data_IF_334377069769
#
_entry.id   IF_334377069769
#
_cell.length_a   1.000
_cell.length_b   1.000
_cell.length_c   1.000
_cell.angle_alpha   90.00
_cell.angle_beta   90.00
_cell.angle_gamma   90.00
#
_symmetry.space_group_name_H-M   'P 1'
#
loop_
_entity.id
_entity.type
_entity.pdbx_description
1 polymer ?
#
# COMPACT_ATOMS: atom_id res chain seq x y z
N UNK A 1 9.12 -7.05 -0.37
CA UNK A 1 10.41 -7.06 -0.47
C UNK A 1 10.69 -8.03 -1.00
N UNK A 2 11.37 -7.85 -2.59
CA UNK A 2 12.46 -8.52 -3.47
C UNK A 2 14.40 -8.76 -2.96
N UNK A 3 14.51 -9.79 -2.48
CA UNK A 3 15.67 -9.39 -1.72
C UNK A 3 16.48 -10.79 -3.02
N UNK A 4 17.85 -9.92 -3.51
CA UNK A 4 18.61 -11.06 -3.93
C UNK A 4 19.82 -10.66 -3.51
N UNK A 5 20.82 -12.25 -2.90
CA UNK A 5 21.51 -12.10 -2.24
C UNK A 5 22.07 -13.45 -1.76
N UNK A 6 22.85 -13.93 -1.24
CA UNK A 6 24.28 -14.53 -1.47
C UNK A 6 23.64 -15.48 0.03
N UNK A 7 23.58 -16.63 -0.20
CA UNK A 7 22.89 -17.55 0.90
C UNK A 7 23.99 -17.96 1.22
N UNK A 8 24.53 -18.23 2.30
CA UNK A 8 26.16 -18.22 3.31
C UNK A 8 25.47 -18.99 4.65
N UNK A 9 26.41 -20.16 4.80
CA UNK A 9 26.41 -20.66 6.63
C UNK A 9 27.06 -20.65 7.46
N UNK A 10 27.18 -20.69 8.69
CA UNK A 10 28.36 -20.91 9.75
C UNK A 10 27.94 -22.03 10.82
N UNK A 11 29.28 -22.29 11.15
CA UNK A 11 28.73 -23.55 12.12
C UNK A 11 28.87 -22.48 13.02
N UNK A 12 27.89 -23.34 13.92
CA UNK A 12 27.41 -22.56 15.40
C UNK A 12 27.10 -23.82 16.36
N UNK A 13 28.22 -23.62 17.31
CA UNK A 13 27.80 -25.16 18.44
C UNK A 13 26.79 -24.84 19.57
N UNK A 14 26.29 -23.43 19.44
CA UNK A 14 25.30 -24.20 20.51
C UNK A 14 24.11 -24.51 19.90
N UNK A 15 23.99 -24.28 18.19
CA UNK A 15 22.95 -25.42 17.55
C UNK A 15 23.04 -26.46 17.67
N UNK A 16 24.28 -26.94 17.39
CA UNK A 16 24.38 -28.39 17.55
C UNK A 16 24.40 -29.50 19.17
N UNK A 17 24.50 -28.74 20.11
CA UNK A 17 24.70 -29.32 21.32
C UNK A 17 23.15 -29.43 21.80
N UNK A 18 22.18 -28.18 21.48
CA UNK A 18 20.84 -28.19 21.60
C UNK A 18 19.91 -29.11 20.38
N UNK A 19 20.20 -30.14 19.45
CA UNK A 19 19.72 -30.30 18.50
C UNK A 19 19.96 -32.11 18.47
N UNK A 20 21.36 -32.64 18.64
CA UNK A 20 21.92 -32.98 18.76
C UNK A 20 23.03 -33.84 17.75
N UNK A 21 22.55 -33.38 16.76
CA UNK A 21 23.41 -33.53 15.42
C UNK A 21 23.78 -32.34 14.81
N UNK A 22 25.06 -32.29 13.73
CA UNK A 22 25.69 -31.05 13.46
C UNK A 22 24.51 -30.01 11.94
N UNK A 23 23.94 -29.32 12.75
CA UNK A 23 23.14 -28.15 12.01
C UNK A 23 23.81 -26.59 11.68
N UNK A 24 23.88 -26.22 10.40
CA UNK A 24 24.48 -24.78 10.04
C UNK A 24 23.56 -23.81 10.72
N UNK A 25 23.80 -22.58 10.77
CA UNK A 25 22.95 -21.58 11.03
C UNK A 25 23.36 -21.15 9.49
N UNK A 26 21.81 -20.67 8.82
CA UNK A 26 22.41 -19.74 7.77
C UNK A 26 21.47 -18.30 7.54
N UNK A 27 22.14 -18.05 6.79
CA UNK A 27 21.95 -16.80 6.34
C UNK A 27 22.04 -16.12 5.24
N UNK A 28 21.26 -14.86 5.00
CA UNK A 28 21.62 -14.77 3.35
C UNK A 28 22.01 -13.00 3.03
N UNK A 29 23.54 -12.94 3.09
CA UNK A 29 24.11 -11.62 2.80
C UNK A 29 23.45 -11.06 1.66
N UNK A 30 22.38 -9.99 1.86
CA UNK A 30 21.62 -9.20 1.13
C UNK A 30 22.77 -8.40 0.39
N UNK A 31 22.49 -8.36 -1.10
CA UNK A 31 23.48 -7.96 -2.47
C UNK A 31 22.25 -6.72 -2.71
N UNK A 32 21.22 -7.27 -3.38
CA UNK A 32 20.24 -5.97 -3.82
C UNK A 32 18.70 -6.03 -3.24
N UNK A 33 18.16 -5.30 -3.03
CA UNK A 33 17.01 -5.08 -2.57
C UNK A 33 15.87 -4.28 -3.33
N UNK A 34 14.56 -4.75 -3.73
CA UNK A 34 13.86 -4.28 -4.79
C UNK A 34 12.79 -4.08 -3.58
N UNK A 35 11.99 -3.29 -3.50
CA UNK A 35 10.83 -2.77 -2.53
C UNK A 35 9.88 -3.06 -3.78
N UNK A 36 8.62 -4.02 -3.26
CA UNK A 36 7.45 -4.56 -4.17
C UNK A 36 6.63 -3.31 -4.14
N UNK A 37 6.74 -2.23 -3.68
CA UNK A 37 5.71 -0.81 -3.72
C UNK A 37 5.62 -0.50 -4.98
N UNK A 38 4.63 -0.39 -5.79
CA UNK A 38 4.36 0.37 -6.85
C UNK A 38 4.40 2.02 -6.77
N UNK A 39 5.21 2.54 -5.58
CA UNK A 39 5.23 3.71 -6.03
C UNK A 39 6.66 4.00 -6.23
N UNK A 40 7.01 3.13 -6.72
CA UNK A 40 8.62 3.00 -7.82
C UNK A 40 7.94 3.19 -9.30
N UNK A 41 6.94 2.42 -9.60
CA UNK A 41 6.46 2.26 -11.41
C UNK A 41 6.65 3.78 -12.14
N UNK A 42 6.10 5.16 -11.12
CA UNK A 42 6.63 6.09 -11.98
C UNK A 42 7.95 6.52 -12.23
N UNK A 43 8.97 6.04 -11.54
CA UNK A 43 10.42 5.78 -12.40
C UNK A 43 10.96 4.89 -13.38
N UNK A 44 9.93 4.21 -13.91
CA UNK A 44 10.23 3.11 -15.10
C UNK A 44 9.51 3.38 -16.21
N UNK A 45 8.78 5.21 -15.95
CA UNK A 45 7.96 5.14 -17.43
C UNK A 45 9.03 5.87 -18.71
N UNK A 46 9.14 5.17 -19.30
CA UNK A 46 9.35 5.40 -20.97
C UNK A 46 8.67 6.81 -21.41
N UNK A 47 10.05 7.27 -22.31
CA UNK A 47 9.46 8.82 -23.01
C UNK A 47 8.22 8.59 -23.47
N UNK A 48 8.14 7.35 -24.32
CA UNK A 48 6.65 6.88 -25.26
C UNK A 48 5.63 6.60 -24.05
N UNK A 49 5.83 6.23 -23.04
CA UNK A 49 4.50 6.17 -22.09
C UNK A 49 4.55 7.74 -21.94
N UNK A 50 5.27 8.48 -21.62
CA UNK A 50 4.87 10.34 -21.33
C UNK A 50 4.38 10.73 -22.34
N UNK A 51 4.92 10.36 -23.93
CA UNK A 51 4.31 10.96 -24.75
C UNK A 51 2.54 10.60 -25.22
N UNK A 52 1.80 9.27 -24.47
CA UNK A 52 1.00 8.29 -25.06
C UNK A 52 -0.15 9.22 -23.68
N UNK A 53 0.70 9.49 -22.57
CA UNK A 53 -0.14 9.69 -21.02
C UNK A 53 -0.45 11.77 -21.52
N UNK A 54 0.68 12.53 -22.09
CA UNK A 54 -0.18 13.54 -22.83
C UNK A 54 -0.29 14.00 -23.62
N UNK A 55 -0.54 12.46 -24.94
CA UNK A 55 -1.46 13.00 -25.88
C UNK A 55 -3.28 12.50 -25.32
N UNK A 56 -3.35 11.44 -24.64
CA UNK A 56 -4.70 11.28 -23.96
C UNK A 56 -4.80 12.23 -22.84
N UNK A 57 -4.08 13.08 -22.33
CA UNK A 57 -4.14 14.60 -21.49
C UNK A 57 -5.62 15.11 -22.10
N UNK A 58 -5.27 15.13 -23.70
CA UNK A 58 -5.94 16.47 -24.22
C UNK A 58 -7.56 16.06 -24.99
N UNK A 59 -7.97 14.41 -24.94
CA UNK A 59 -8.92 13.88 -24.85
C UNK A 59 -10.25 14.45 -24.30
N UNK A 60 -11.22 15.27 -24.69
CA UNK A 60 -12.23 15.75 -23.59
C UNK A 60 -12.95 14.80 -22.81
N UNK A 61 -12.82 13.34 -23.35
CA UNK A 61 -13.76 12.49 -22.94
C UNK A 61 -12.80 11.85 -21.90
N UNK A 62 -11.59 12.15 -21.23
CA UNK A 62 -10.33 11.71 -20.96
C UNK A 62 -11.07 11.24 -19.24
N UNK A 63 -11.81 12.12 -18.51
CA UNK A 63 -12.75 11.66 -17.15
C UNK A 63 -13.38 10.69 -17.46
N UNK A 64 -14.77 10.72 -18.17
CA UNK A 64 -15.11 9.39 -18.41
C UNK A 64 -14.49 8.52 -18.86
N UNK A 65 -13.27 8.14 -19.44
CA UNK A 65 -12.34 6.87 -19.90
C UNK A 65 -11.79 6.65 -18.83
N UNK A 66 -11.38 7.33 -17.72
CA UNK A 66 -10.45 6.49 -16.68
C UNK A 66 -11.94 6.23 -15.70
N UNK A 67 -12.84 7.01 -15.36
CA UNK A 67 -13.97 6.45 -14.55
C UNK A 67 -14.27 5.01 -15.09
N UNK A 68 -14.50 4.96 -16.33
CA UNK A 68 -14.88 3.56 -17.18
C UNK A 68 -13.99 2.42 -16.81
N UNK A 69 -12.71 2.79 -16.79
CA UNK A 69 -11.36 1.48 -16.24
C UNK A 69 -11.70 1.33 -15.01
N UNK A 70 -11.53 2.09 -14.26
CA UNK A 70 -12.02 1.42 -12.86
C UNK A 70 -12.90 0.54 -12.43
N UNK A 71 -12.35 -0.65 -11.99
CA UNK A 71 -13.06 -1.42 -12.06
C UNK A 71 -14.39 -2.66 -13.26
N UNK A 72 -13.31 -2.38 -14.62
CA UNK A 72 -14.31 -2.34 -15.64
C UNK A 72 -15.48 -4.02 -15.59
N UNK A 73 -14.98 -4.66 -14.12
CA UNK A 73 -15.68 -6.15 -13.98
C UNK A 73 -16.99 -5.75 -13.30
N UNK A 74 -17.33 -5.52 -12.95
CA UNK A 74 -18.54 -4.36 -12.50
C UNK A 74 -18.96 -3.50 -13.26
N UNK A 75 -20.48 -4.04 -13.75
CA UNK A 75 -21.74 -3.41 -14.36
C UNK A 75 -22.17 -1.98 -13.83
N UNK A 76 -22.47 -1.08 -14.37
CA UNK A 76 -22.75 -0.26 -13.70
C UNK A 76 -22.27 0.95 -12.11
N UNK A 77 -22.86 1.47 -11.56
CA UNK A 77 -22.40 1.93 -10.40
C UNK A 77 -21.10 3.13 -10.82
N UNK A 78 -21.42 3.97 -12.13
CA UNK A 78 -20.45 5.02 -12.60
C UNK A 78 -20.25 6.11 -11.51
N UNK A 79 -21.00 6.23 -10.10
CA UNK A 79 -21.33 7.19 -8.91
C UNK A 79 -20.12 6.59 -8.35
N UNK A 80 -20.09 5.50 -7.77
CA UNK A 80 -19.40 4.62 -7.05
C UNK A 80 -17.90 4.75 -7.86
N UNK A 81 -17.74 3.95 -9.19
CA UNK A 81 -16.13 3.79 -9.86
C UNK A 81 -15.69 5.77 -10.05
N UNK A 82 -16.88 6.73 -10.27
CA UNK A 82 -16.07 8.09 -9.88
C UNK A 82 -15.56 8.86 -8.70
N UNK A 83 -15.95 7.76 -7.55
CA UNK A 83 -16.05 8.66 -6.25
C UNK A 83 -14.24 7.99 -6.19
N UNK A 84 -14.51 6.96 -6.24
CA UNK A 84 -13.02 5.98 -6.04
C UNK A 84 -12.15 6.71 -6.85
N UNK A 85 -12.35 6.92 -8.31
CA UNK A 85 -11.31 7.48 -8.92
C UNK A 85 -10.63 8.99 -8.99
N UNK A 86 -11.67 10.00 -8.14
CA UNK A 86 -11.21 11.18 -7.67
C UNK A 86 -10.41 10.69 -6.60
N UNK A 87 -10.85 9.97 -5.35
CA UNK A 87 -10.27 9.65 -4.06
C UNK A 87 -8.85 8.88 -4.74
N UNK A 88 -8.37 8.16 -5.35
CA UNK A 88 -7.65 7.40 -6.21
C UNK A 88 -6.07 9.00 -6.64
N UNK A 89 -7.03 9.71 -7.55
CA UNK A 89 -5.70 11.10 -7.69
C UNK A 89 -5.95 12.00 -6.42
N UNK A 90 -6.67 12.04 -5.62
CA UNK A 90 -6.83 12.91 -4.24
C UNK A 90 -6.51 14.18 -4.67
N UNK A 91 -6.71 14.91 -3.96
CA UNK A 91 -6.70 16.68 -3.51
C UNK A 91 -5.25 16.77 -3.33
N UNK A 92 -5.04 18.56 -3.62
CA UNK A 92 -3.56 19.14 -2.91
C UNK A 92 -3.91 19.68 -1.58
N UNK A 93 -3.14 19.23 -1.14
CA UNK A 93 -2.79 19.79 0.78
C UNK A 93 -2.63 21.18 0.59
N UNK A 94 -2.62 22.05 1.10
CA UNK A 94 -2.85 23.16 1.38
C UNK A 94 -2.25 23.73 2.79
N UNK A 95 -1.54 25.16 2.89
CA UNK A 95 -0.95 25.35 4.08
C UNK A 95 -0.93 26.60 4.62
N UNK A 96 -2.30 27.31 4.24
CA UNK A 96 -2.22 28.75 3.87
C UNK A 96 -1.38 29.41 5.27
N UNK A 97 -0.54 30.45 5.07
CA UNK A 97 0.38 31.05 5.94
C UNK A 97 0.83 30.32 7.09
N UNK A 98 1.43 29.02 6.52
CA UNK A 98 2.09 28.09 7.17
C UNK A 98 1.49 27.77 8.79
N UNK A 99 0.13 27.98 9.07
CA UNK A 99 -0.45 28.07 10.75
C UNK A 99 -1.15 26.35 10.43
N UNK A 100 -1.71 26.14 9.52
CA UNK A 100 -2.74 24.95 9.68
C UNK A 100 -2.64 24.01 7.85
N UNK A 101 -2.91 23.03 8.37
CA UNK A 101 -2.08 22.07 7.51
C UNK A 101 -4.48 21.34 6.97
N UNK A 102 -4.23 21.54 5.49
CA UNK A 102 -5.59 21.67 5.12
C UNK A 102 -5.54 20.03 4.30
N UNK A 103 -5.85 18.99 4.74
CA UNK A 103 -6.36 18.11 4.03
C UNK A 103 -6.60 18.17 2.45
N UNK A 104 -5.61 17.29 1.82
CA UNK A 104 -6.40 17.25 0.38
C UNK A 104 -7.02 15.85 -0.25
N UNK A 105 -6.78 14.90 0.61
CA UNK A 105 -6.55 13.22 0.59
C UNK A 105 -8.33 13.48 0.63
N UNK A 106 -9.23 12.45 0.08
CA UNK A 106 -10.60 12.35 0.10
C UNK A 106 -10.84 10.70 0.52
N UNK A 107 -12.06 10.78 1.67
CA UNK A 107 -12.86 9.81 2.36
C UNK A 107 -14.07 9.40 1.84
N UNK A 108 -13.57 8.04 1.26
CA UNK A 108 -15.06 7.56 0.31
C UNK A 108 -15.58 6.81 1.62
N UNK A 109 -16.98 6.41 1.70
CA UNK A 109 -17.77 5.41 2.19
C UNK A 109 -18.27 4.71 1.55
N UNK A 110 -18.78 3.56 1.49
CA UNK A 110 -19.00 2.91 0.26
C UNK A 110 -20.73 1.91 1.41
N UNK A 111 -21.73 2.29 1.32
CA UNK A 111 -22.78 1.84 2.14
C UNK A 111 -23.94 1.41 0.85
N UNK A 112 -24.37 0.08 1.38
CA UNK A 112 -25.16 -0.26 0.65
C UNK A 112 -25.74 -1.71 0.79
N UNK A 113 -26.54 -2.71 0.14
CA UNK A 113 -27.26 -3.71 0.36
C UNK A 113 -25.93 -5.05 0.23
N UNK A 114 -26.06 -5.84 1.31
CA UNK A 114 -24.66 -7.23 0.72
C UNK A 114 -25.55 -7.64 -0.63
N UNK A 115 -23.99 -7.96 -0.97
CA UNK A 115 -24.02 -8.33 -2.77
C UNK A 115 -23.88 -7.18 -4.19
N UNK A 116 -23.65 -6.28 -3.43
CA UNK A 116 -23.43 -5.22 -4.31
C UNK A 116 -22.25 -4.75 -4.73
N UNK A 117 -21.35 -5.75 -4.88
CA UNK A 117 -19.91 -5.65 -5.17
C UNK A 117 -19.08 -5.10 -4.62
N UNK A 118 -19.21 -3.83 -3.41
CA UNK A 118 -18.77 -3.21 -2.53
C UNK A 118 -17.06 -3.42 -2.20
N UNK A 119 -16.97 -4.81 -1.98
CA UNK A 119 -16.06 -5.55 -1.86
C UNK A 119 -14.71 -5.78 -2.43
N UNK A 120 -15.61 -6.23 -3.73
CA UNK A 120 -14.80 -5.89 -5.37
C UNK A 120 -13.98 -4.68 -5.45
N UNK A 121 -14.84 -3.73 -5.12
CA UNK A 121 -14.04 -2.17 -5.74
C UNK A 121 -13.24 -2.13 -4.85
N UNK A 122 -13.27 -2.05 -3.10
CA UNK A 122 -11.93 -2.32 -2.37
C UNK A 122 -10.63 -2.73 -3.07
N UNK A 123 -10.99 -4.24 -3.56
CA UNK A 123 -10.02 -5.24 -3.90
C UNK A 123 -9.80 -4.59 -5.20
N UNK A 124 -9.96 -4.07 -6.13
CA UNK A 124 -9.25 -3.33 -7.10
C UNK A 124 -9.13 -2.15 -6.89
N UNK A 125 -9.21 -1.43 -6.19
CA UNK A 125 -8.38 -0.27 -5.87
C UNK A 125 -7.31 -0.67 -5.30
N UNK A 126 -7.17 -1.45 -3.92
CA UNK A 126 -5.95 -1.82 -3.63
C UNK A 126 -5.05 -2.47 -5.06
N UNK A 127 -4.94 -3.25 -5.83
CA UNK A 127 -4.31 -3.40 -6.96
C UNK A 127 -3.92 -2.62 -8.04
N UNK A 128 -4.41 -1.56 -8.11
CA UNK A 128 -3.81 -0.24 -9.14
C UNK A 128 -3.43 1.28 -8.43
N UNK A 129 -3.60 1.04 -6.77
CA UNK A 129 -3.03 1.87 -5.63
C UNK A 129 -2.00 1.43 -5.80
N UNK A 130 -0.76 2.53 -5.69
CA UNK A 130 0.78 2.55 -5.99
C UNK A 130 0.83 2.21 -4.28
N UNK A 131 -0.17 2.31 -3.00
CA UNK A 131 0.44 2.36 -1.84
C UNK A 131 -0.89 2.07 -1.36
N UNK A 132 -1.33 0.57 -0.61
CA UNK A 132 -2.32 0.15 -0.25
C UNK A 132 -2.37 -0.40 0.68
N UNK A 133 -3.46 -0.51 1.91
CA UNK A 133 -3.65 -1.41 3.19
C UNK A 133 -5.10 -1.52 3.21
N UNK A 134 -5.53 -3.10 3.06
CA UNK A 134 -6.03 -3.45 3.11
C UNK A 134 -6.89 -4.59 4.63
N UNK A 135 -7.20 -3.96 5.56
CA UNK A 135 -7.75 -4.23 6.85
C UNK A 135 -9.27 -4.67 6.64
N UNK A 136 -9.42 -5.84 7.45
CA UNK A 136 -10.85 -6.58 7.42
C UNK A 136 -10.97 -5.58 8.99
N UNK A 137 -13.11 -5.57 9.77
CA UNK A 137 -13.42 -5.02 10.97
C UNK A 137 -12.62 -5.63 11.83
N UNK A 138 -12.11 -6.73 11.77
CA UNK A 138 -11.56 -7.46 12.71
C UNK A 138 -10.01 -6.86 13.35
N UNK A 139 -9.02 -6.86 11.95
CA UNK A 139 -7.70 -6.28 12.68
C UNK A 139 -8.09 -4.52 12.88
N UNK A 140 -9.13 -4.05 12.44
CA UNK A 140 -8.94 -2.36 11.72
C UNK A 140 -9.34 -2.30 13.93
N UNK A 141 -9.00 -2.65 14.78
CA UNK A 141 -8.99 -2.14 16.41
C UNK A 141 -8.45 -1.02 16.15
N UNK A 142 -8.41 0.34 17.13
CA UNK A 142 -7.60 1.54 17.37
C UNK A 142 -5.96 1.63 16.94
N UNK A 143 -5.63 0.21 17.86
CA UNK A 143 -4.30 0.18 18.02
C UNK A 143 -3.60 -0.58 16.78
N UNK A 144 -4.67 -1.34 15.69
CA UNK A 144 -4.13 -1.73 15.00
C UNK A 144 -4.14 -0.81 13.44
N UNK A 145 -4.96 0.03 13.48
CA UNK A 145 -4.90 1.67 12.76
C UNK A 145 -4.05 2.49 12.33
N UNK A 146 -4.16 2.58 13.98
CA UNK A 146 -2.84 4.04 14.40
C UNK A 146 -1.65 3.61 14.65
N UNK A 147 -0.99 3.50 15.89
CA UNK A 147 0.22 2.81 16.15
C UNK A 147 0.42 2.67 17.59
N UNK A 148 1.21 2.30 18.30
CA UNK A 148 1.29 1.20 19.30
C UNK A 148 2.75 1.05 19.95
N UNK A 149 3.17 1.00 21.35
CA UNK A 149 3.99 0.57 21.60
C UNK A 149 4.49 -0.25 22.64
N UNK A 150 5.62 -0.71 22.05
CA UNK A 150 6.18 -2.17 22.63
C UNK A 150 7.51 -1.83 23.19
N UNK A 151 7.53 -2.71 24.47
CA UNK A 151 8.65 -3.08 24.93
C UNK A 151 9.42 -4.58 24.58
N UNK A 152 10.94 -4.16 23.89
CA UNK A 152 11.29 -5.58 23.19
C UNK A 152 12.06 -6.17 24.73
N UNK A 153 11.48 -7.36 24.54
CA UNK A 153 11.92 -8.56 25.77
C UNK A 153 13.60 -8.58 26.04
N UNK A 154 13.90 -8.66 24.96
CA UNK A 154 15.79 -8.65 24.81
C UNK A 154 16.11 -7.45 25.22
N UNK A 155 15.98 -6.12 24.35
CA UNK A 155 16.91 -5.10 24.86
C UNK A 155 16.35 -4.39 25.75
N UNK A 156 15.44 -4.38 25.96
CA UNK A 156 13.82 -3.67 26.85
C UNK A 156 14.12 -2.36 26.83
N UNK A 157 14.13 -2.49 25.23
CA UNK A 157 13.16 -0.90 24.89
C UNK A 157 12.14 -0.49 24.48
N UNK A 158 11.80 0.60 24.09
CA UNK A 158 10.39 0.99 23.91
C UNK A 158 10.75 1.14 22.17
N UNK A 159 9.67 0.58 21.47
CA UNK A 159 9.78 0.28 20.03
C UNK A 159 8.28 0.78 19.90
N UNK A 160 8.24 1.45 18.93
CA UNK A 160 7.28 1.59 18.34
C UNK A 160 6.50 1.19 16.55
N UNK A 161 5.18 0.02 16.73
CA UNK A 161 4.73 -0.73 15.64
C UNK A 161 3.99 0.60 14.83
N UNK A 162 4.13 0.67 13.82
CA UNK A 162 2.94 1.51 12.49
C UNK A 162 1.87 0.80 12.31
N UNK A 163 0.64 0.91 12.67
CA UNK A 163 -0.86 0.62 12.38
C UNK A 163 -1.00 0.44 10.87
N UNK A 164 -2.10 0.29 10.10
CA UNK A 164 -2.24 0.01 8.70
C UNK A 164 -2.66 1.85 8.01
N UNK A 165 -2.81 2.43 9.03
CA UNK A 165 -2.68 4.17 8.72
C UNK A 165 -1.43 4.65 8.43
N UNK A 166 -0.22 4.75 9.06
CA UNK A 166 0.90 4.82 9.00
C UNK A 166 1.29 3.91 8.23
N UNK A 167 1.09 2.79 7.84
CA UNK A 167 1.79 1.87 6.79
C UNK A 167 0.98 2.54 5.63
N UNK A 168 -0.05 3.56 5.63
CA UNK A 168 -0.84 3.39 3.96
C UNK A 168 -0.27 4.92 3.47
N UNK A 169 0.76 5.36 4.85
CA UNK A 169 0.78 7.20 4.33
C UNK A 169 1.12 7.60 3.11
N UNK A 170 0.48 8.54 2.61
CA UNK A 170 0.53 8.95 0.91
C UNK A 170 -0.39 7.85 0.17
N UNK A 171 -0.82 7.00 0.88
CA UNK A 171 -1.17 5.97 -0.08
C UNK A 171 -2.93 6.11 0.13
N UNK A 172 -3.33 4.63 -0.04
CA UNK A 172 -5.08 4.02 0.27
C UNK A 172 -5.07 3.48 1.58
N UNK A 173 -6.03 3.54 2.42
CA UNK A 173 -6.12 2.87 3.20
C UNK A 173 -7.71 2.22 3.16
N UNK A 174 -8.18 0.56 2.96
CA UNK A 174 -9.26 -0.05 2.59
C UNK A 174 -9.68 -0.85 3.49
N UNK A 175 -10.72 -0.20 3.99
CA UNK A 175 -11.56 -1.12 5.87
C UNK A 175 -12.27 -2.02 5.09
#
# INVERSE_FOLDING_TARGET
IDLTGIYSNSYDGSLNTANGFPVFATVIVANHIVKKDNTNAVKTLTDEDISTIVSMSKDERIGERIIASISPSVYGHEDIKRALALSLFGGEQKNPGQKHRVRGDINVLLCGDPGTAKSQFLKYTEKIAPRAVFTTGQGASAVGLTAYVQRSPVTKEWTLEAGALVLADKGVCLI
#
